data_IF_989562475720
#
_entry.id   IF_989562475720
#
_cell.length_a   1.000
_cell.length_b   1.000
_cell.length_c   1.000
_cell.angle_alpha   90.00
_cell.angle_beta   90.00
_cell.angle_gamma   90.00
#
_symmetry.space_group_name_H-M   'P 1'
#
loop_
_entity.id
_entity.type
_entity.pdbx_description
1 polymer ?
#
# COMPACT_ATOMS: atom_id res chain seq x y z
N UNK A 1 19.27 7.30 -23.65
CA UNK A 1 17.97 7.77 -24.36
C UNK A 1 17.06 7.01 -22.81
N UNK A 2 15.76 7.34 -23.65
CA UNK A 2 14.57 6.45 -22.58
C UNK A 2 14.82 4.63 -22.91
N UNK A 3 14.25 4.18 -21.41
CA UNK A 3 14.26 2.92 -21.71
C UNK A 3 13.63 1.87 -23.13
N UNK A 4 12.31 2.68 -23.75
CA UNK A 4 12.12 2.33 -24.76
C UNK A 4 12.73 2.32 -25.81
N UNK A 5 13.43 3.51 -26.24
CA UNK A 5 13.94 4.04 -27.14
C UNK A 5 15.18 3.09 -27.70
N UNK A 6 16.24 2.89 -26.34
CA UNK A 6 17.04 1.79 -26.20
C UNK A 6 16.45 0.26 -26.60
N UNK A 7 15.51 -0.20 -26.37
CA UNK A 7 15.14 -1.44 -26.44
C UNK A 7 14.77 -1.29 -28.12
N UNK A 8 14.04 -0.57 -28.83
CA UNK A 8 13.21 0.09 -30.18
C UNK A 8 14.71 -0.45 -30.71
N UNK A 9 16.18 0.57 -30.38
CA UNK A 9 17.40 0.93 -31.37
C UNK A 9 18.26 -0.84 -31.01
N UNK A 10 17.37 -1.38 -30.29
CA UNK A 10 18.27 -3.01 -29.98
C UNK A 10 17.52 -3.89 -30.71
N UNK A 11 16.40 -3.58 -31.55
CA UNK A 11 15.41 -4.41 -32.23
C UNK A 11 15.69 -4.09 -33.51
N UNK A 12 15.31 -2.97 -34.16
CA UNK A 12 16.43 -2.12 -35.38
C UNK A 12 18.02 -2.74 -35.62
N UNK A 13 19.05 -2.80 -35.04
CA UNK A 13 20.11 -3.22 -34.84
C UNK A 13 20.02 -4.43 -35.37
N UNK A 14 19.42 -4.98 -34.78
CA UNK A 14 19.26 -7.12 -34.97
C UNK A 14 18.78 -7.33 -36.27
N UNK A 15 17.43 -6.48 -36.76
CA UNK A 15 16.80 -6.36 -38.12
C UNK A 15 17.97 -5.92 -38.96
N UNK A 16 18.74 -5.03 -38.59
CA UNK A 16 20.02 -4.74 -39.81
C UNK A 16 20.81 -5.77 -39.86
N UNK A 17 21.35 -6.04 -38.45
CA UNK A 17 22.50 -7.56 -38.24
C UNK A 17 21.68 -9.11 -39.56
N UNK A 18 20.85 -8.95 -39.40
CA UNK A 18 20.10 -9.87 -40.46
C UNK A 18 20.51 -9.87 -41.91
N UNK A 19 20.11 -8.20 -42.01
CA UNK A 19 20.11 -7.91 -43.68
C UNK A 19 21.80 -7.65 -44.13
N UNK A 20 22.51 -7.73 -43.16
CA UNK A 20 24.03 -7.70 -43.63
C UNK A 20 24.78 -8.26 -44.42
N UNK A 21 24.07 -9.99 -44.63
CA UNK A 21 24.32 -10.95 -45.11
C UNK A 21 26.09 -11.84 -45.05
N UNK A 22 27.08 -11.53 -45.81
CA UNK A 22 28.26 -12.25 -45.51
C UNK A 22 29.31 -10.90 -45.38
N UNK A 23 28.95 -9.55 -45.32
CA UNK A 23 29.77 -8.58 -44.75
C UNK A 23 30.12 -8.45 -43.69
N UNK A 24 31.52 -8.79 -43.67
CA UNK A 24 32.11 -8.51 -42.17
C UNK A 24 32.03 -7.26 -41.28
N UNK A 25 32.75 -6.23 -42.58
CA UNK A 25 32.39 -4.57 -42.18
C UNK A 25 31.74 -4.64 -41.41
N UNK A 26 29.93 -4.65 -42.16
CA UNK A 26 28.76 -4.71 -41.79
C UNK A 26 28.58 -5.29 -40.41
N UNK A 27 28.37 -6.46 -40.35
CA UNK A 27 28.48 -7.18 -38.89
C UNK A 27 29.42 -6.41 -37.90
N UNK A 28 30.58 -6.55 -37.92
CA UNK A 28 31.45 -5.51 -36.91
C UNK A 28 30.91 -4.88 -36.60
N UNK A 29 30.44 -3.46 -37.61
CA UNK A 29 30.05 -2.00 -36.89
C UNK A 29 28.40 -2.88 -36.25
N UNK A 30 27.11 -3.60 -36.81
CA UNK A 30 26.70 -3.62 -35.97
C UNK A 30 27.02 -4.74 -33.97
N UNK A 31 27.82 -5.23 -34.40
CA UNK A 31 27.95 -5.41 -33.12
C UNK A 31 28.76 -4.82 -32.10
N UNK A 32 29.22 -3.46 -32.90
CA UNK A 32 29.75 -2.58 -31.59
C UNK A 32 28.84 -1.51 -31.81
N UNK A 33 27.62 -1.47 -32.76
CA UNK A 33 26.19 -0.63 -31.85
C UNK A 33 25.55 -1.71 -30.85
N UNK A 34 25.42 -2.48 -30.98
CA UNK A 34 24.62 -3.57 -30.08
C UNK A 34 25.29 -3.84 -28.42
N UNK A 35 26.83 -3.76 -28.76
CA UNK A 35 27.23 -3.69 -27.42
C UNK A 35 27.50 -2.11 -26.90
N UNK A 36 27.37 -0.96 -27.22
CA UNK A 36 27.13 -0.01 -27.02
C UNK A 36 25.65 0.18 -26.55
N UNK A 37 24.63 -0.14 -26.95
CA UNK A 37 23.41 0.22 -26.17
C UNK A 37 22.86 -0.83 -25.44
N UNK A 38 23.16 -2.42 -25.46
CA UNK A 38 23.36 -2.51 -23.89
C UNK A 38 24.40 -2.17 -22.77
N UNK A 39 24.90 -1.36 -23.01
CA UNK A 39 25.76 -0.56 -21.54
C UNK A 39 24.89 0.71 -21.57
N UNK A 40 24.18 1.32 -22.52
CA UNK A 40 23.32 2.23 -22.20
C UNK A 40 21.98 1.69 -21.25
N UNK A 41 21.33 0.95 -21.82
CA UNK A 41 20.34 0.17 -21.69
C UNK A 41 20.83 -0.19 -19.95
N UNK A 42 22.05 -0.56 -19.77
CA UNK A 42 22.33 -0.76 -18.26
C UNK A 42 22.38 0.21 -17.15
N UNK A 43 23.52 1.25 -17.90
CA UNK A 43 23.70 2.60 -17.68
C UNK A 43 22.06 3.06 -17.01
N UNK A 44 21.29 3.29 -18.01
CA UNK A 44 19.96 4.33 -17.95
C UNK A 44 18.91 3.14 -16.64
N UNK A 45 19.64 1.11 -16.56
CA UNK A 45 18.77 0.74 -15.56
C UNK A 45 19.43 1.09 -13.95
N UNK A 46 20.69 1.40 -14.09
CA UNK A 46 21.24 1.56 -13.03
C UNK A 46 20.48 2.76 -12.21
N UNK A 47 20.85 4.00 -13.21
CA UNK A 47 20.13 4.97 -12.62
C UNK A 47 18.55 5.15 -12.19
N UNK A 48 17.73 4.61 -12.59
CA UNK A 48 16.56 3.80 -12.18
C UNK A 48 16.42 3.58 -10.98
N UNK A 49 17.58 2.12 -10.85
CA UNK A 49 17.33 1.69 -9.69
C UNK A 49 18.09 2.26 -8.45
N UNK A 50 19.43 3.29 -8.89
CA UNK A 50 19.56 4.29 -7.27
C UNK A 50 18.53 5.22 -7.49
N UNK A 51 17.45 5.85 -8.20
CA UNK A 51 16.66 6.59 -7.87
C UNK A 51 15.25 5.39 -6.73
N UNK A 52 15.35 4.50 -7.55
CA UNK A 52 14.16 3.72 -6.51
C UNK A 52 14.69 3.42 -5.22
N UNK A 53 15.95 2.76 -4.98
CA UNK A 53 16.70 2.99 -3.20
C UNK A 53 16.30 4.05 -2.57
N UNK A 54 16.78 5.20 -3.56
CA UNK A 54 16.82 6.80 -2.68
C UNK A 54 15.03 6.98 -1.99
N UNK A 55 14.31 6.37 -3.21
CA UNK A 55 12.62 6.65 -2.88
C UNK A 55 12.34 5.68 -1.51
N UNK A 56 13.14 4.61 -1.52
CA UNK A 56 12.52 3.35 -0.52
C UNK A 56 13.19 3.86 0.74
N UNK A 57 14.55 4.74 0.72
CA UNK A 57 14.87 5.45 1.99
C UNK A 57 14.29 6.33 2.70
N UNK A 58 13.69 7.05 1.40
CA UNK A 58 12.97 8.50 1.86
C UNK A 58 11.82 8.07 2.59
N UNK A 59 11.43 7.18 2.15
CA UNK A 59 9.68 6.27 2.44
C UNK A 59 10.08 5.93 3.84
N UNK A 60 10.95 5.08 4.09
CA UNK A 60 11.11 4.62 5.48
C UNK A 60 11.50 5.60 6.80
N UNK A 61 12.15 6.81 6.19
CA UNK A 61 12.10 8.03 7.40
C UNK A 61 11.06 8.27 7.16
N UNK A 62 9.91 8.31 6.30
CA UNK A 62 8.84 9.45 6.19
C UNK A 62 7.41 8.47 7.39
N UNK A 63 7.95 7.02 7.16
CA UNK A 63 6.82 6.09 8.29
C UNK A 63 7.48 6.56 9.17
N UNK A 64 9.00 6.34 10.05
CA UNK A 64 9.17 6.12 11.11
C UNK A 64 8.68 7.45 11.46
N UNK A 65 9.05 8.55 10.86
CA UNK A 65 8.30 10.27 11.21
C UNK A 65 7.10 10.25 11.49
N UNK A 66 6.06 9.64 10.90
CA UNK A 66 4.79 9.19 10.92
C UNK A 66 4.35 8.66 12.80
N UNK A 67 5.01 7.55 12.08
CA UNK A 67 4.89 6.93 13.77
C UNK A 67 5.25 7.84 15.11
N UNK A 68 5.99 8.51 14.69
CA UNK A 68 6.40 9.46 16.08
C UNK A 68 5.37 10.20 16.46
N UNK A 69 4.93 11.01 14.92
CA UNK A 69 3.94 12.26 15.19
C UNK A 69 2.51 11.21 15.60
N UNK A 70 1.94 10.18 15.30
CA UNK A 70 0.86 9.52 15.70
C UNK A 70 1.19 9.44 17.46
N UNK A 71 2.13 8.95 17.94
CA UNK A 71 2.51 8.44 19.20
C UNK A 71 2.06 10.38 19.85
N UNK A 72 2.73 11.40 19.56
CA UNK A 72 2.54 12.75 20.09
C UNK A 72 0.60 12.48 19.93
N UNK A 73 0.43 12.83 18.91
CA UNK A 73 -1.27 12.94 18.41
C UNK A 73 -2.00 12.49 19.53
N UNK A 74 -1.63 11.03 19.68
CA UNK A 74 -2.49 10.10 20.62
C UNK A 74 -2.27 10.51 22.07
N UNK A 75 -0.83 10.66 22.64
CA UNK A 75 -0.91 11.30 24.02
C UNK A 75 -1.87 12.68 24.49
N UNK A 76 -1.69 13.35 23.15
CA UNK A 76 -2.21 14.82 23.34
C UNK A 76 -3.51 14.44 23.49
N UNK A 77 -4.50 13.68 22.46
CA UNK A 77 -5.74 13.40 22.62
C UNK A 77 -6.14 12.33 23.97
N UNK A 78 -5.36 11.43 24.43
CA UNK A 78 -5.50 10.71 25.61
C UNK A 78 -5.11 12.10 26.96
N UNK A 79 -4.63 12.84 27.02
CA UNK A 79 -3.93 14.33 27.63
C UNK A 79 -5.43 15.26 28.17
N UNK A 80 -6.51 15.01 26.68
CA UNK A 80 -7.66 16.30 26.14
C UNK A 80 -9.17 15.14 26.93
N UNK A 81 -8.70 13.76 26.91
CA UNK A 81 -9.68 12.85 27.79
C UNK A 81 -9.66 13.03 29.03
N UNK A 82 -8.62 13.14 29.30
CA UNK A 82 -8.03 12.85 30.60
C UNK A 82 -8.95 14.40 30.98
N UNK A 83 -8.86 15.17 30.93
CA UNK A 83 -8.79 16.59 31.49
C UNK A 83 -10.49 16.79 31.19
N UNK A 84 -10.95 16.26 29.68
CA UNK A 84 -12.57 16.41 29.93
C UNK A 84 -13.02 15.25 30.97
N UNK A 85 -12.95 14.41 31.16
CA UNK A 85 -13.50 13.56 32.24
C UNK A 85 -12.89 14.14 33.92
N UNK A 86 -12.17 14.58 33.95
CA UNK A 86 -11.72 15.55 35.18
C UNK A 86 -12.68 16.35 35.52
N UNK A 87 -12.90 17.36 34.36
CA UNK A 87 -13.73 17.91 34.44
C UNK A 87 -15.23 17.75 34.85
N UNK A 88 -15.47 16.78 34.50
CA UNK A 88 -17.04 15.72 34.05
C UNK A 88 -17.12 15.23 35.57
N UNK A 89 -16.28 14.59 36.43
CA UNK A 89 -15.85 14.14 37.80
C UNK A 89 -16.26 15.50 38.60
N UNK A 90 -15.63 16.42 38.93
CA UNK A 90 -15.80 17.23 39.77
C UNK A 90 -17.05 18.65 39.12
N UNK A 91 -17.93 18.44 38.10
CA UNK A 91 -19.01 18.88 37.84
C UNK A 91 -20.04 17.88 38.43
N UNK A 92 -19.84 16.70 38.41
CA UNK A 92 -20.68 15.68 39.21
C UNK A 92 -20.82 15.64 40.69
N UNK A 93 -19.75 15.99 41.32
CA UNK A 93 -19.61 16.14 42.84
C UNK A 93 -19.93 17.37 42.92
N UNK A 94 -19.89 18.60 42.07
CA UNK A 94 -20.83 20.05 42.35
C UNK A 94 -21.81 20.20 42.07
N UNK A 95 -22.80 19.06 41.78
CA UNK A 95 -23.97 19.45 41.56
C UNK A 95 -24.71 20.67 40.99
N UNK A 96 -23.73 20.43 39.60
CA UNK A 96 -23.67 21.95 38.82
C UNK A 96 -23.39 21.51 37.55
N UNK A 97 -24.73 21.78 37.23
CA UNK A 97 -25.17 21.16 35.50
C UNK A 97 -24.36 22.20 34.43
N UNK A 98 -24.36 23.68 35.03
CA UNK A 98 -23.27 24.32 33.76
C UNK A 98 -22.44 25.41 34.29
N UNK A 99 -21.03 25.47 34.35
CA UNK A 99 -20.04 26.33 34.64
C UNK A 99 -19.57 27.51 33.85
N UNK A 100 -19.52 28.67 33.65
CA UNK A 100 -19.24 29.92 32.87
C UNK A 100 -18.11 30.54 33.11
N UNK A 101 -16.86 30.18 32.24
CA UNK A 101 -15.73 30.96 32.51
C UNK A 101 -15.44 31.78 31.71
N UNK A 102 -14.28 32.55 31.40
CA UNK A 102 -14.12 33.97 31.09
C UNK A 102 -13.89 33.48 29.67
N UNK A 103 -13.77 32.62 29.41
CA UNK A 103 -13.07 32.18 27.75
C UNK A 103 -14.04 30.95 27.02
N UNK A 104 -15.33 30.67 28.01
CA UNK A 104 -16.41 30.38 27.38
C UNK A 104 -16.85 29.18 28.85
N UNK A 105 -17.89 28.55 28.37
CA UNK A 105 -18.84 27.42 29.36
C UNK A 105 -18.99 26.23 29.06
N UNK A 106 -19.22 25.21 30.15
CA UNK A 106 -19.46 24.01 29.71
C UNK A 106 -20.41 23.24 30.61
N UNK A 107 -21.10 22.19 30.60
CA UNK A 107 -22.13 21.91 30.98
C UNK A 107 -22.32 20.42 30.59
N UNK A 108 -23.06 19.15 31.43
CA UNK A 108 -22.99 18.15 31.68
C UNK A 108 -23.98 17.78 30.53
N UNK A 109 -24.04 17.02 29.78
CA UNK A 109 -25.29 16.17 29.00
C UNK A 109 -25.58 15.01 29.03
N UNK A 110 -26.37 14.14 29.59
CA UNK A 110 -26.87 12.49 29.48
C UNK A 110 -27.07 12.09 28.48
N UNK A 111 -26.08 11.05 27.85
CA UNK A 111 -26.18 10.61 26.90
C UNK A 111 -26.32 8.87 27.03
N UNK A 112 -27.17 8.19 26.81
CA UNK A 112 -27.79 6.84 27.28
C UNK A 112 -26.93 6.18 26.30
N UNK A 113 -26.43 4.82 26.31
CA UNK A 113 -25.77 4.10 25.59
C UNK A 113 -26.16 2.41 26.03
N UNK A 114 -26.30 1.49 25.25
CA UNK A 114 -26.92 0.07 24.96
C UNK A 114 -25.51 -0.42 25.96
N UNK A 115 -25.04 -1.08 26.26
CA UNK A 115 -23.93 -1.27 26.31
C UNK A 115 -24.59 -2.99 27.12
N UNK A 116 -24.20 -4.08 25.64
CA UNK A 116 -24.13 -5.43 25.61
C UNK A 116 -23.19 -6.41 26.37
N UNK A 117 -23.48 -6.94 27.59
CA UNK A 117 -22.76 -7.84 28.79
C UNK A 117 -22.65 -8.72 27.73
N UNK A 118 -23.42 -9.48 27.49
CA UNK A 118 -23.28 -10.69 27.14
C UNK A 118 -24.11 -11.16 25.58
N UNK A 119 -23.72 -11.52 24.81
CA UNK A 119 -24.13 -11.66 23.59
C UNK A 119 -25.23 -12.82 23.46
N UNK A 120 -24.88 -14.19 24.29
CA UNK A 120 -25.96 -15.07 23.89
C UNK A 120 -27.15 -15.31 24.65
N UNK A 121 -27.04 -13.95 25.60
CA UNK A 121 -29.10 -13.41 26.09
C UNK A 121 -29.28 -12.86 25.49
N UNK A 122 -29.00 -12.16 24.53
CA UNK A 122 -29.55 -10.83 23.47
C UNK A 122 -30.78 -12.15 22.33
N UNK A 123 -31.85 -11.49 22.51
CA UNK A 123 -32.99 -12.24 22.16
C UNK A 123 -32.62 -11.95 20.49
N UNK A 124 -32.67 -13.03 19.65
CA UNK A 124 -32.36 -13.58 18.20
C UNK A 124 -32.87 -12.53 17.09
N UNK A 125 -33.83 -11.43 17.59
CA UNK A 125 -34.95 -10.49 17.16
C UNK A 125 -33.69 -9.23 16.81
N UNK A 126 -32.74 -9.15 17.40
CA UNK A 126 -31.36 -8.00 17.71
C UNK A 126 -30.29 -8.43 16.96
N UNK A 127 -29.90 -9.74 16.95
CA UNK A 127 -28.53 -10.29 16.11
C UNK A 127 -29.19 -9.80 14.09
N UNK A 128 -28.48 -9.50 13.52
CA UNK A 128 -28.33 -9.77 12.53
C UNK A 128 -27.17 -10.62 12.16
N UNK A 129 -27.22 -11.45 10.73
CA UNK A 129 -26.68 -12.60 10.62
C UNK A 129 -25.92 -12.08 9.41
N UNK A 130 -24.99 -11.50 8.97
CA UNK A 130 -24.03 -11.09 7.77
C UNK A 130 -23.77 -12.37 7.13
N UNK A 131 -23.94 -13.17 6.25
CA UNK A 131 -24.24 -14.39 5.38
C UNK A 131 -22.67 -13.66 4.62
N UNK A 132 -21.29 -13.31 4.68
CA UNK A 132 -20.77 -13.08 3.56
C UNK A 132 -20.15 -14.28 2.65
N UNK A 133 -20.51 -14.45 1.26
CA UNK A 133 -19.96 -15.31 0.01
C UNK A 133 -18.67 -14.94 -0.06
N UNK A 134 -17.75 -15.90 0.81
CA UNK A 134 -16.27 -16.03 0.33
C UNK A 134 -15.58 -16.62 -0.70
N UNK A 135 -15.46 -16.17 -1.76
CA UNK A 135 -15.32 -17.15 -3.09
C UNK A 135 -13.47 -17.31 -2.46
N UNK A 136 -13.13 -18.69 -1.87
CA UNK A 136 -11.79 -19.21 -1.64
C UNK A 136 -10.97 -18.98 -3.48
N UNK A 137 -10.45 -18.03 -3.65
CA UNK A 137 -9.38 -18.27 -4.80
C UNK A 137 -8.00 -19.25 -4.56
N UNK A 138 -7.93 -19.50 -3.16
CA UNK A 138 -6.67 -20.75 -3.32
C UNK A 138 -6.92 -21.97 -3.51
N UNK A 139 -8.35 -22.25 -3.21
CA UNK A 139 -8.79 -23.25 -2.98
C UNK A 139 -8.96 -23.85 -5.02
N UNK A 140 -9.35 -22.88 -5.18
CA UNK A 140 -9.23 -22.95 -7.18
C UNK A 140 -8.20 -22.82 -7.87
N UNK A 141 -7.31 -22.00 -7.16
CA UNK A 141 -5.54 -22.19 -7.67
C UNK A 141 -5.60 -23.58 -7.71
N UNK A 142 -5.54 -23.70 -6.87
CA UNK A 142 -5.05 -25.10 -6.56
C UNK A 142 -5.82 -25.97 -7.38
N UNK A 143 -6.75 -26.45 -7.26
CA UNK A 143 -7.66 -26.74 -8.24
C UNK A 143 -7.19 -26.96 -9.68
N UNK A 144 -7.17 -25.74 -10.09
CA UNK A 144 -6.92 -25.72 -11.48
C UNK A 144 -5.39 -26.32 -11.80
N UNK A 145 -4.61 -26.27 -10.80
CA UNK A 145 -3.13 -26.59 -10.98
C UNK A 145 -3.35 -28.34 -11.04
N UNK A 146 -3.84 -29.00 -10.82
CA UNK A 146 -4.53 -30.49 -10.11
C UNK A 146 -5.47 -31.20 -11.64
N UNK A 147 -6.01 -30.53 -11.71
CA UNK A 147 -7.25 -31.10 -12.19
C UNK A 147 -7.48 -30.39 -13.80
N UNK A 148 -6.83 -29.50 -14.12
CA UNK A 148 -7.38 -29.08 -15.28
C UNK A 148 -8.71 -28.34 -15.60
N UNK A 149 -8.58 -26.71 -15.08
CA UNK A 149 -9.62 -25.99 -15.53
C UNK A 149 -10.79 -26.20 -14.42
N UNK A 150 -11.69 -24.74 -14.26
CA UNK A 150 -12.57 -24.59 -13.26
C UNK A 150 -13.68 -23.39 -14.13
N UNK A 151 -14.49 -23.83 -14.59
CA UNK A 151 -15.54 -22.76 -15.42
C UNK A 151 -15.94 -21.43 -13.73
N UNK A 152 -15.66 -20.73 -14.74
CA UNK A 152 -15.26 -19.10 -13.94
C UNK A 152 -14.08 -18.49 -13.38
N UNK A 153 -12.51 -19.34 -13.64
CA UNK A 153 -11.85 -19.24 -12.99
C UNK A 153 -10.68 -19.23 -13.85
N UNK A 154 -9.85 -18.62 -14.48
CA UNK A 154 -8.51 -18.87 -15.31
C UNK A 154 -7.11 -18.37 -14.65
N UNK A 155 -6.16 -18.84 -14.52
CA UNK A 155 -4.76 -18.61 -14.38
C UNK A 155 -3.84 -17.80 -15.29
N UNK A 156 -3.81 -16.11 -14.43
CA UNK A 156 -2.69 -15.20 -15.22
C UNK A 156 -1.58 -15.21 -14.71
N UNK A 157 -0.35 -15.67 -15.54
CA UNK A 157 0.78 -15.13 -15.21
C UNK A 157 0.99 -13.70 -15.02
N UNK A 158 1.66 -13.34 -14.01
CA UNK A 158 2.35 -11.84 -14.20
C UNK A 158 3.66 -11.80 -13.73
N UNK A 159 4.37 -11.07 -14.26
CA UNK A 159 6.30 -10.75 -13.65
C UNK A 159 6.05 -9.60 -12.89
N UNK A 160 7.04 -9.63 -11.86
CA UNK A 160 7.26 -8.58 -11.23
C UNK A 160 8.41 -8.54 -11.04
N UNK A 161 8.83 -7.20 -10.79
CA UNK A 161 10.34 -6.54 -10.73
C UNK A 161 10.91 -6.97 -9.59
N UNK A 162 11.86 -8.21 -9.24
CA UNK A 162 12.30 -7.96 -8.21
C UNK A 162 13.96 -7.38 -7.93
N UNK A 163 14.22 -6.48 -7.63
CA UNK A 163 15.36 -5.98 -6.79
C UNK A 163 16.18 -6.18 -5.80
N UNK A 164 17.62 -6.73 -6.17
CA UNK A 164 18.00 -7.36 -4.88
C UNK A 164 19.61 -6.64 -4.69
#
# INVERSE_FOLDING_TARGET
MKLYEIKNDLVETLDLFLECGEDELAIDNCKEIFEFLKEELKSKSDSILKYIRNLDSEKEIISTELERLEKIKKSKESKIKRLKEYLLNIMLQLDSKKIETDIGSYGIRKSTKVDILDEDKIPNEFIKLKTERVIDKVAIGNYIKTYGEVSGARIIENYSLQIR
#
